data_IF_281314468483
#
_entry.id   IF_281314468483
#
_cell.length_a   1.000
_cell.length_b   1.000
_cell.length_c   1.000
_cell.angle_alpha   90.00
_cell.angle_beta   90.00
_cell.angle_gamma   90.00
#
_symmetry.space_group_name_H-M   'P 1'
#
loop_
_entity.id
_entity.type
_entity.pdbx_description
1 polymer ?
#
# COMPACT_ATOMS: atom_id res chain seq x y z
N UNK A 1 45.22 -25.53 -24.55
CA UNK A 1 45.05 -25.25 -23.47
C UNK A 1 44.29 -23.67 -23.47
N UNK A 2 44.54 -23.14 -24.16
CA UNK A 2 43.29 -21.70 -24.21
C UNK A 2 41.82 -21.59 -24.04
N UNK A 3 40.72 -22.66 -24.64
CA UNK A 3 39.56 -23.18 -24.53
C UNK A 3 38.95 -23.62 -23.54
N UNK A 4 39.92 -24.12 -22.62
CA UNK A 4 39.87 -24.67 -21.27
C UNK A 4 39.23 -23.18 -20.56
N UNK A 5 39.99 -22.58 -20.54
CA UNK A 5 40.25 -21.23 -19.37
C UNK A 5 39.37 -20.14 -20.01
N UNK A 6 38.78 -19.90 -21.66
CA UNK A 6 37.89 -19.41 -21.56
C UNK A 6 36.33 -19.85 -21.34
N UNK A 7 36.64 -21.17 -21.39
CA UNK A 7 34.88 -21.84 -20.64
C UNK A 7 35.01 -21.86 -19.02
N UNK A 8 35.99 -21.85 -18.36
CA UNK A 8 35.90 -21.48 -16.61
C UNK A 8 36.06 -20.25 -16.61
N UNK A 9 36.15 -19.06 -17.46
CA UNK A 9 35.71 -17.98 -17.40
C UNK A 9 34.29 -17.63 -17.90
N UNK A 10 33.70 -18.32 -18.45
CA UNK A 10 32.11 -18.38 -18.99
C UNK A 10 31.32 -18.89 -17.95
N UNK A 11 31.85 -19.98 -16.85
CA UNK A 11 30.94 -20.39 -16.01
C UNK A 11 31.06 -19.62 -14.52
N UNK A 12 32.13 -19.27 -14.84
CA UNK A 12 32.39 -18.11 -13.80
C UNK A 12 31.73 -16.89 -13.56
N UNK A 13 31.34 -16.39 -14.85
CA UNK A 13 30.38 -15.22 -15.03
C UNK A 13 29.31 -15.32 -14.62
N UNK A 14 28.38 -16.55 -14.62
CA UNK A 14 27.32 -16.68 -14.57
C UNK A 14 26.93 -16.80 -13.27
N UNK A 15 27.97 -17.29 -12.16
CA UNK A 15 27.78 -17.35 -10.86
C UNK A 15 27.55 -16.12 -9.99
N UNK A 16 27.47 -15.05 -10.33
CA UNK A 16 26.86 -13.93 -9.57
C UNK A 16 25.18 -13.13 -10.62
N UNK A 17 25.07 -14.07 -11.75
CA UNK A 17 23.98 -13.61 -12.07
C UNK A 17 22.85 -14.46 -12.11
N UNK A 18 22.96 -15.80 -11.38
CA UNK A 18 22.60 -16.52 -11.06
C UNK A 18 21.94 -16.47 -9.45
N UNK A 19 22.99 -15.81 -8.78
CA UNK A 19 22.73 -15.55 -7.42
C UNK A 19 21.37 -14.21 -7.61
N UNK A 20 21.85 -13.38 -8.03
CA UNK A 20 20.93 -12.08 -8.27
C UNK A 20 19.34 -12.95 -8.83
N UNK A 21 19.24 -13.59 -9.73
CA UNK A 21 18.28 -14.37 -10.31
C UNK A 21 17.60 -15.01 -9.27
N UNK A 22 18.12 -15.66 -8.51
CA UNK A 22 17.65 -16.77 -7.25
C UNK A 22 17.27 -15.51 -5.99
N UNK A 23 18.33 -14.16 -5.71
CA UNK A 23 17.65 -13.43 -5.02
C UNK A 23 16.56 -12.49 -5.59
N UNK A 24 16.28 -12.54 -6.46
CA UNK A 24 14.86 -11.79 -7.25
C UNK A 24 13.69 -12.41 -6.63
N UNK A 25 14.05 -14.08 -7.05
CA UNK A 25 13.12 -15.30 -7.33
C UNK A 25 12.16 -15.02 -5.72
N UNK A 26 13.13 -14.97 -5.11
CA UNK A 26 12.92 -15.41 -3.46
C UNK A 26 11.87 -13.93 -3.01
N UNK A 27 12.54 -12.84 -3.59
CA UNK A 27 11.73 -11.52 -2.68
C UNK A 27 11.14 -11.49 -3.32
N UNK A 28 10.11 -12.20 -4.73
CA UNK A 28 8.95 -12.36 -5.39
C UNK A 28 8.15 -13.07 -5.11
N UNK A 29 8.65 -14.55 -4.71
CA UNK A 29 7.74 -15.44 -3.62
C UNK A 29 7.25 -14.35 -2.35
N UNK A 30 8.22 -13.96 -1.50
CA UNK A 30 7.97 -13.25 -0.15
C UNK A 30 6.68 -12.48 -0.40
N UNK A 31 6.93 -11.64 -1.56
CA UNK A 31 5.74 -10.95 -2.19
C UNK A 31 4.72 -11.55 -2.06
N UNK A 32 4.29 -12.77 -2.69
CA UNK A 32 3.04 -13.19 -3.09
C UNK A 32 2.51 -13.96 -1.99
N UNK A 33 3.80 -14.56 -0.98
CA UNK A 33 3.64 -15.19 0.20
C UNK A 33 2.28 -13.95 1.31
N UNK A 34 3.53 -12.73 0.98
CA UNK A 34 3.04 -11.70 2.19
C UNK A 34 1.13 -11.21 1.52
N UNK A 35 1.20 -10.75 0.15
CA UNK A 35 0.24 -10.19 0.05
C UNK A 35 -1.38 -11.25 -0.07
N UNK A 36 -1.10 -12.64 -0.13
CA UNK A 36 -1.82 -13.71 0.22
C UNK A 36 -2.62 -13.77 1.34
N UNK A 37 -1.32 -13.62 2.63
CA UNK A 37 -1.35 -13.46 3.96
C UNK A 37 -2.37 -12.76 4.68
N UNK A 38 -2.25 -11.21 4.07
CA UNK A 38 -2.32 -10.03 4.18
C UNK A 38 -4.18 -10.22 3.84
N UNK A 39 -4.25 -10.94 2.46
CA UNK A 39 -5.98 -10.75 2.27
C UNK A 39 -6.50 -11.65 3.30
N UNK A 40 -6.02 -12.97 3.74
CA UNK A 40 -6.68 -14.08 4.64
C UNK A 40 -6.66 -13.40 6.11
N UNK A 41 -5.61 -12.52 6.49
CA UNK A 41 -5.57 -11.87 7.33
C UNK A 41 -6.81 -10.26 7.69
N UNK A 42 -7.19 -9.69 6.86
CA UNK A 42 -8.08 -9.08 6.43
C UNK A 42 -9.57 -9.57 6.47
N UNK A 43 -9.72 -10.79 5.98
CA UNK A 43 -10.95 -11.47 5.86
C UNK A 43 -11.09 -12.38 7.67
N UNK A 44 -10.02 -13.24 7.89
CA UNK A 44 -10.36 -13.52 9.07
C UNK A 44 -10.63 -12.70 10.56
N UNK A 45 -9.96 -12.02 10.67
CA UNK A 45 -9.93 -10.65 11.47
C UNK A 45 -11.24 -10.05 11.21
N UNK A 46 -12.04 -9.84 10.33
CA UNK A 46 -12.92 -9.07 9.89
C UNK A 46 -13.04 -7.90 9.96
N UNK A 47 -11.69 -7.58 9.22
CA UNK A 47 -11.76 -6.22 9.14
C UNK A 47 -11.91 -5.78 7.68
N UNK A 48 -13.14 -6.32 7.15
CA UNK A 48 -13.22 -6.05 6.06
C UNK A 48 -14.89 -6.10 5.91
N UNK A 49 -15.62 -6.77 7.32
CA UNK A 49 -16.75 -6.65 7.93
C UNK A 49 -17.46 -4.92 8.62
N UNK A 50 -17.66 -4.49 8.37
CA UNK A 50 -18.79 -2.89 8.87
C UNK A 50 -18.92 -3.39 10.27
N UNK A 51 -18.58 -3.58 11.47
CA UNK A 51 -18.36 -4.50 13.08
C UNK A 51 -19.97 -4.65 12.86
N UNK A 52 -20.16 -5.80 14.00
CA UNK A 52 -21.26 -6.24 14.22
C UNK A 52 -22.34 -5.86 15.11
N UNK A 53 -23.49 -5.41 14.89
CA UNK A 53 -24.73 -5.16 16.25
C UNK A 53 -24.39 -5.53 17.30
N UNK A 54 -24.06 -4.99 18.52
CA UNK A 54 -24.73 -4.83 19.75
C UNK A 54 -25.21 -3.35 19.93
N UNK A 55 -26.05 -3.20 21.60
CA UNK A 55 -26.39 -1.97 21.73
C UNK A 55 -25.17 -0.93 22.01
N UNK A 56 -23.49 -1.58 21.92
CA UNK A 56 -22.60 -0.44 21.94
C UNK A 56 -21.73 -0.91 21.02
N UNK A 57 -22.00 -0.36 19.48
CA UNK A 57 -21.08 -0.44 18.19
C UNK A 57 -19.65 -0.34 18.47
N UNK A 58 -18.86 -0.86 18.31
CA UNK A 58 -17.95 -0.79 18.51
C UNK A 58 -17.06 -0.68 17.47
N UNK A 59 -16.56 -0.09 16.44
CA UNK A 59 -15.95 0.17 15.41
C UNK A 59 -14.38 -0.64 15.71
N UNK A 60 -13.90 -2.02 15.08
CA UNK A 60 -12.49 -1.88 15.35
C UNK A 60 -11.33 -0.92 14.89
N UNK A 61 -11.63 -0.05 14.17
CA UNK A 61 -10.91 0.98 13.49
C UNK A 61 -11.65 2.31 13.91
N UNK A 62 -10.35 3.13 13.82
CA UNK A 62 -10.62 4.11 13.94
C UNK A 62 -9.71 5.55 13.10
N UNK A 63 -9.94 6.56 12.61
CA UNK A 63 -9.46 7.31 11.70
C UNK A 63 -7.91 8.06 12.45
N UNK A 64 -7.08 9.02 12.07
CA UNK A 64 -5.58 9.75 12.30
C UNK A 64 -6.14 10.29 13.50
N UNK A 65 -7.50 10.99 13.77
CA UNK A 65 -8.05 11.74 14.78
C UNK A 65 -8.45 10.07 15.90
N UNK A 66 -8.98 9.53 15.79
CA UNK A 66 -9.21 8.33 16.85
C UNK A 66 -10.79 7.87 16.82
N UNK A 67 -11.56 8.81 16.05
CA UNK A 67 -12.93 8.58 15.85
C UNK A 67 -13.14 7.08 15.19
N UNK A 68 -14.59 7.20 15.41
CA UNK A 68 -14.75 5.61 15.05
C UNK A 68 -14.91 5.62 13.50
N UNK A 69 -14.69 5.42 12.59
CA UNK A 69 -15.14 5.30 11.42
C UNK A 69 -16.00 4.12 10.74
N UNK A 70 -16.47 3.14 11.71
CA UNK A 70 -17.42 2.35 11.44
C UNK A 70 -18.59 2.44 12.62
N UNK A 71 -18.67 3.55 13.03
CA UNK A 71 -20.12 3.93 14.29
C UNK A 71 -21.40 3.62 13.40
N UNK A 72 -22.30 2.27 13.50
CA UNK A 72 -23.29 2.36 12.59
C UNK A 72 -24.45 3.48 13.04
N UNK A 73 -24.26 4.39 14.75
CA UNK A 73 -25.15 5.34 14.88
C UNK A 73 -25.06 6.24 14.81
N UNK A 74 -23.53 7.05 14.26
CA UNK A 74 -24.02 8.60 13.54
C UNK A 74 -23.83 8.10 12.40
N UNK A 75 -25.14 8.93 11.58
CA UNK A 75 -25.03 9.38 10.20
C UNK A 75 -24.11 10.20 9.61
N UNK A 76 -23.14 10.56 10.14
CA UNK A 76 -22.02 11.57 9.31
C UNK A 76 -20.82 10.74 9.00
N UNK A 77 -20.44 9.40 9.30
CA UNK A 77 -19.17 8.64 9.66
C UNK A 77 -19.11 7.48 9.05
N UNK A 78 -19.96 7.11 8.72
CA UNK A 78 -20.16 5.85 7.76
C UNK A 78 -19.48 5.48 6.76
N UNK A 79 -18.66 4.64 5.96
CA UNK A 79 -17.96 4.27 4.86
C UNK A 79 -19.11 3.41 4.14
N UNK A 80 -19.73 2.61 5.27
CA UNK A 80 -20.78 1.45 4.85
C UNK A 80 -22.38 1.79 5.25
N UNK A 81 -23.15 1.78 4.11
CA UNK A 81 -24.39 1.86 4.84
C UNK A 81 -25.39 1.36 6.10
N UNK A 82 -25.31 2.11 7.31
CA UNK A 82 -27.04 1.28 7.69
C UNK A 82 -28.24 2.52 7.18
N UNK A 83 -28.98 1.48 6.88
CA UNK A 83 -30.80 2.11 6.87
C UNK A 83 -31.05 2.82 5.33
N UNK A 84 -30.38 2.55 4.12
CA UNK A 84 -30.49 2.74 2.91
C UNK A 84 -30.26 4.15 2.28
N UNK A 85 -29.62 5.15 3.09
CA UNK A 85 -28.92 6.00 2.52
C UNK A 85 -27.76 5.90 2.46
N UNK A 86 -26.76 5.56 1.18
CA UNK A 86 -25.59 5.80 1.00
C UNK A 86 -24.58 6.53 1.49
N UNK A 87 -23.30 6.71 2.04
CA UNK A 87 -22.38 7.06 2.33
C UNK A 87 -21.93 7.10 1.15
N UNK A 88 -21.47 8.37 1.56
CA UNK A 88 -20.34 8.97 -0.13
C UNK A 88 -18.95 8.43 -0.39
N UNK A 89 -18.41 8.02 0.93
CA UNK A 89 -17.23 7.66 0.87
C UNK A 89 -16.50 6.19 1.20
N UNK A 90 -16.74 5.28 0.45
CA UNK A 90 -16.19 3.83 0.97
C UNK A 90 -14.66 4.09 0.75
N UNK A 91 -13.94 4.77 0.32
CA UNK A 91 -12.94 4.82 -0.12
C UNK A 91 -11.53 5.04 0.94
N UNK A 92 -11.28 4.05 1.55
CA UNK A 92 -10.08 3.76 3.23
C UNK A 92 -9.31 2.64 2.47
N UNK A 93 -8.06 3.40 3.26
CA UNK A 93 -7.09 3.03 3.37
C UNK A 93 -6.69 2.15 4.82
N UNK A 94 -5.85 0.79 5.11
CA UNK A 94 -5.58 0.58 6.01
C UNK A 94 -4.03 0.59 6.05
N UNK A 95 -3.67 1.32 7.04
CA UNK A 95 -2.16 1.27 7.33
C UNK A 95 -1.55 1.61 8.65
N UNK A 96 -1.50 0.25 9.33
CA UNK A 96 -1.50 0.40 10.66
C UNK A 96 -0.24 0.65 11.00
N UNK A 97 1.10 0.56 10.81
CA UNK A 97 2.26 1.61 10.79
C UNK A 97 2.56 2.77 10.55
N UNK A 98 1.22 3.67 10.30
CA UNK A 98 0.69 4.70 10.44
C UNK A 98 1.17 5.09 12.25
N UNK A 99 0.85 3.83 12.65
CA UNK A 99 0.57 3.84 14.43
C UNK A 99 2.04 4.35 15.26
N UNK A 100 3.43 4.21 13.94
CA UNK A 100 4.64 4.55 14.34
C UNK A 100 4.93 6.13 14.52
N UNK A 101 3.84 7.12 14.11
CA UNK A 101 3.80 8.17 14.08
C UNK A 101 3.43 9.11 15.33
N UNK A 102 4.38 10.18 15.93
CA UNK A 102 3.31 10.54 17.05
C UNK A 102 1.71 10.35 17.20
N UNK A 103 1.37 10.61 18.20
CA UNK A 103 -0.37 10.99 18.33
C UNK A 103 -0.90 12.29 17.42
N UNK A 104 -1.62 11.88 16.63
CA UNK A 104 -2.29 12.99 16.30
C UNK A 104 -1.25 13.82 15.18
N UNK A 105 -0.25 13.26 14.53
CA UNK A 105 0.74 13.51 13.60
C UNK A 105 0.50 12.83 12.15
N UNK A 106 -1.04 11.72 12.42
CA UNK A 106 -0.92 10.85 11.06
C UNK A 106 -2.73 11.37 11.01
N UNK A 107 -2.47 12.18 9.65
CA UNK A 107 -3.39 12.39 8.85
C UNK A 107 -4.10 11.91 8.90
N UNK A 108 -6.01 12.51 9.25
CA UNK A 108 -6.89 11.64 8.46
C UNK A 108 -7.10 11.47 6.40
N UNK A 109 -5.85 11.81 6.16
CA UNK A 109 -6.28 11.15 4.68
C UNK A 109 -5.14 10.56 4.31
N UNK A 110 -5.39 10.18 3.44
CA UNK A 110 -4.38 9.20 2.28
C UNK A 110 -4.41 10.52 1.09
N UNK A 111 -3.51 10.55 0.50
CA UNK A 111 -1.66 10.81 0.79
C UNK A 111 -1.92 11.86 1.94
N UNK A 112 -1.11 11.44 2.52
CA UNK A 112 -0.55 12.68 3.69
C UNK A 112 -0.50 13.72 3.39
N UNK A 113 -1.38 15.07 4.18
CA UNK A 113 -1.45 15.93 3.59
C UNK A 113 -2.88 16.25 2.72
N UNK A 114 -3.38 15.29 2.05
CA UNK A 114 -4.38 15.98 0.77
C UNK A 114 -5.54 16.09 1.79
N UNK A 115 -6.62 17.18 1.10
CA UNK A 115 -7.52 17.82 1.83
C UNK A 115 -8.64 17.01 1.32
N UNK A 116 -10.25 17.36 1.81
CA UNK A 116 -11.39 17.19 1.86
C UNK A 116 -12.03 16.89 0.25
N UNK A 117 -11.38 17.76 -0.73
CA UNK A 117 -11.85 18.61 -2.22
C UNK A 117 -10.39 17.90 -2.66
N UNK A 118 -9.32 17.41 -2.20
CA UNK A 118 -8.58 16.73 -2.97
C UNK A 118 -9.50 15.12 -2.99
N UNK A 119 -8.94 14.36 -4.17
CA UNK A 119 -9.32 12.96 -4.28
C UNK A 119 -8.06 12.17 -3.21
N UNK A 120 -8.69 11.54 -2.43
CA UNK A 120 -8.26 10.83 -0.99
C UNK A 120 -8.60 9.47 -0.59
N UNK A 121 -8.01 9.12 0.17
CA UNK A 121 -8.96 7.91 0.78
C UNK A 121 -8.60 7.49 2.53
N UNK A 122 -9.80 7.79 3.00
CA UNK A 122 -9.91 7.72 4.57
C UNK A 122 -8.52 6.94 5.30
N UNK A 123 -7.69 7.06 6.10
CA UNK A 123 -7.05 6.35 6.99
C UNK A 123 -7.29 5.98 7.74
N UNK A 124 -7.53 4.68 7.83
CA UNK A 124 -8.04 4.19 9.19
C UNK A 124 -7.09 3.16 9.92
N UNK A 125 -7.12 3.00 11.09
CA UNK A 125 -5.84 1.71 11.60
C UNK A 125 -6.51 1.25 12.99
N UNK A 126 -6.35 0.07 13.17
CA UNK A 126 -7.04 -0.78 14.24
C UNK A 126 -7.24 -0.02 15.62
N UNK A 127 -8.36 0.19 16.45
CA UNK A 127 -8.76 1.12 17.19
C UNK A 127 -7.57 0.92 18.54
N UNK A 128 -7.01 -0.20 18.57
CA UNK A 128 -5.61 -0.42 20.01
C UNK A 128 -4.70 0.37 20.02
N UNK A 129 -4.57 1.70 20.49
CA UNK A 129 -3.33 2.72 19.87
C UNK A 129 -2.23 2.92 21.52
N UNK A 130 -2.58 1.76 22.52
CA UNK A 130 -1.49 1.55 23.28
C UNK A 130 -0.17 1.55 23.02
N UNK A 131 0.87 1.72 23.53
CA UNK A 131 2.51 1.47 22.96
C UNK A 131 2.82 0.22 22.98
N UNK A 132 1.99 -0.71 23.79
CA UNK A 132 2.46 -2.25 23.45
C UNK A 132 1.21 -2.58 22.25
N UNK A 133 0.48 -2.60 21.08
CA UNK A 133 -0.44 -2.73 20.32
C UNK A 133 0.89 -2.74 19.31
N UNK A 134 2.22 -1.95 19.26
CA UNK A 134 2.99 -1.77 17.86
C UNK A 134 3.77 -3.23 17.78
N UNK A 135 3.94 -4.19 18.91
CA UNK A 135 4.37 -5.27 18.79
C UNK A 135 3.06 -6.72 17.91
N UNK A 136 2.00 -6.08 18.57
CA UNK A 136 1.06 -6.51 17.54
C UNK A 136 0.67 -6.88 16.49
N UNK A 137 0.79 -5.57 15.84
CA UNK A 137 0.34 -4.47 14.37
C UNK A 137 2.08 -5.23 14.09
N UNK A 138 2.84 -4.69 14.05
CA UNK A 138 4.19 -5.42 13.33
C UNK A 138 3.86 -6.87 12.96
N UNK A 139 3.23 -7.62 14.20
CA UNK A 139 3.61 -9.43 13.76
C UNK A 139 2.56 -9.42 12.39
N UNK A 140 1.47 -8.79 12.33
CA UNK A 140 0.30 -8.84 11.58
C UNK A 140 0.70 -8.16 9.94
N UNK A 141 1.26 -6.94 10.18
CA UNK A 141 1.31 -5.98 9.22
C UNK A 141 2.86 -6.11 8.20
N UNK A 142 3.90 -6.67 9.08
CA UNK A 142 5.06 -6.98 8.77
C UNK A 142 4.78 -8.44 8.20
N UNK A 143 6.36 -9.21 7.45
CA UNK A 143 6.78 -10.31 7.29
C UNK A 143 7.50 -10.84 8.27
N UNK A 144 6.99 -11.97 8.83
CA UNK A 144 7.89 -12.75 9.95
C UNK A 144 9.06 -13.70 9.46
N UNK A 145 8.95 -13.95 7.54
CA UNK A 145 9.29 -15.02 6.35
C UNK A 145 10.80 -14.49 6.32
N UNK A 146 11.02 -12.94 5.81
CA UNK A 146 12.43 -12.71 5.73
C UNK A 146 13.81 -13.14 7.00
N UNK A 147 13.88 -14.15 7.13
CA UNK A 147 14.17 -14.74 8.19
C UNK A 147 15.73 -13.94 8.38
N UNK A 148 16.39 -13.39 9.39
CA UNK A 148 17.55 -13.35 9.72
C UNK A 148 18.55 -14.65 9.40
N UNK A 149 19.44 -15.08 9.20
CA UNK A 149 20.66 -15.82 9.25
C UNK A 149 21.70 -15.48 9.42
N UNK A 150 22.50 -15.94 10.81
CA UNK A 150 23.74 -15.32 11.19
C UNK A 150 24.79 -16.05 9.83
N UNK A 151 25.79 -15.63 9.36
CA UNK A 151 26.87 -16.44 8.96
C UNK A 151 27.89 -16.79 10.01
N UNK A 152 27.96 -18.31 9.81
CA UNK A 152 29.01 -18.95 10.26
C UNK A 152 30.51 -18.22 10.52
N UNK A 153 31.47 -18.02 11.02
CA UNK A 153 32.79 -17.19 11.50
C UNK A 153 33.82 -18.43 10.42
N UNK A 154 33.36 -19.55 10.09
CA UNK A 154 33.86 -20.60 9.59
C UNK A 154 32.61 -20.68 8.59
N UNK A 155 33.59 -20.47 7.15
CA UNK A 155 32.45 -20.54 5.58
C UNK A 155 31.86 -21.94 5.53
N UNK A 156 33.00 -23.02 5.67
CA UNK A 156 32.10 -24.42 5.49
C UNK A 156 30.96 -24.69 6.25
N UNK A 157 30.55 -23.97 7.47
CA UNK A 157 29.22 -24.38 7.93
C UNK A 157 28.44 -23.29 7.48
N UNK A 158 27.19 -24.54 7.53
CA UNK A 158 25.51 -23.96 6.90
C UNK A 158 25.15 -22.76 7.80
N UNK A 159 24.57 -21.66 6.88
CA UNK A 159 24.27 -20.29 8.19
C UNK A 159 23.43 -20.48 9.28
N UNK A 160 23.45 -20.27 10.24
CA UNK A 160 22.68 -20.16 11.62
C UNK A 160 21.30 -19.35 11.44
N UNK A 161 20.21 -19.68 11.96
CA UNK A 161 18.81 -19.13 12.18
C UNK A 161 19.01 -18.26 13.53
N UNK A 162 18.95 -17.11 13.28
CA UNK A 162 18.92 -16.16 14.12
C UNK A 162 17.72 -16.30 15.61
N UNK A 163 17.63 -16.10 16.50
CA UNK A 163 17.08 -16.41 17.69
C UNK A 163 16.77 -14.98 18.54
N UNK A 164 15.58 -14.82 18.75
CA UNK A 164 15.71 -13.42 19.98
C UNK A 164 14.27 -13.61 21.23
N UNK A 165 15.05 -14.13 22.12
CA UNK A 165 14.06 -13.59 23.23
C UNK A 165 13.06 -12.60 23.49
N UNK A 166 11.79 -12.63 23.13
CA UNK A 166 11.25 -11.51 23.58
C UNK A 166 10.61 -11.40 24.84
N UNK A 167 11.52 -10.41 25.31
CA UNK A 167 11.67 -9.88 26.78
C UNK A 167 10.90 -9.05 27.45
N UNK A 168 9.30 -9.09 26.62
CA UNK A 168 8.17 -7.90 26.80
C UNK A 168 7.14 -8.50 28.03
N UNK A 169 7.18 -10.14 27.67
CA UNK A 169 6.25 -10.11 28.37
C UNK A 169 6.60 -12.19 28.91
N UNK A 170 6.50 -12.44 30.03
CA UNK A 170 6.62 -13.77 31.12
C UNK A 170 5.36 -14.92 29.47
N UNK A 171 5.59 -16.08 29.25
CA UNK A 171 6.80 -16.77 29.21
C UNK A 171 7.76 -16.23 28.04
N UNK A 172 8.93 -15.69 27.95
CA UNK A 172 9.81 -15.05 26.81
C UNK A 172 9.79 -16.13 25.82
N UNK A 173 8.79 -15.79 24.60
CA UNK A 173 8.85 -16.56 23.45
C UNK A 173 9.67 -16.32 22.98
N UNK A 174 10.53 -17.71 22.71
CA UNK A 174 11.66 -17.82 21.50
C UNK A 174 10.99 -17.78 19.91
N UNK A 175 11.68 -16.63 19.49
CA UNK A 175 10.89 -16.16 18.45
C UNK A 175 11.66 -16.20 17.13
N UNK A 176 11.59 -16.61 15.96
CA UNK A 176 12.59 -16.55 14.96
C UNK A 176 13.01 -14.85 14.15
N UNK A 177 14.63 -14.53 14.31
CA UNK A 177 14.45 -13.32 14.19
C UNK A 177 14.43 -13.12 12.30
N UNK A 178 13.48 -11.77 12.50
CA UNK A 178 13.05 -11.33 10.71
C UNK A 178 13.75 -9.96 11.01
N UNK A 179 13.90 -9.88 9.84
CA UNK A 179 14.30 -8.43 9.00
C UNK A 179 13.04 -7.21 9.20
N UNK A 180 12.20 -8.00 8.65
CA UNK A 180 11.10 -7.28 9.16
C UNK A 180 10.59 -5.99 7.79
N UNK A 181 11.36 -6.72 6.43
CA UNK A 181 11.79 -5.46 5.91
C UNK A 181 10.27 -5.62 4.74
N UNK A 182 9.38 -6.42 4.74
CA UNK A 182 8.61 -6.57 3.86
C UNK A 182 7.14 -6.21 4.61
N UNK A 183 6.41 -5.15 4.51
CA UNK A 183 5.41 -4.81 4.93
C UNK A 183 4.15 -4.54 4.10
N UNK A 184 2.89 -3.89 4.34
CA UNK A 184 1.99 -3.80 3.41
C UNK A 184 0.80 -3.38 3.94
N UNK A 185 0.02 -2.47 3.06
CA UNK A 185 -1.09 -1.61 3.19
C UNK A 185 -2.51 -2.14 2.57
N UNK A 186 -3.61 -2.08 2.66
CA UNK A 186 -4.45 -2.35 2.23
C UNK A 186 -5.60 -0.82 1.62
N UNK A 187 -5.96 -1.29 0.71
CA UNK A 187 -6.71 -0.27 0.31
C UNK A 187 -8.06 -0.64 -0.36
N UNK A 188 -9.11 0.07 0.15
CA UNK A 188 -10.83 -0.41 -0.20
C UNK A 188 -11.15 0.14 -1.30
N UNK A 189 -11.69 0.46 -2.11
CA UNK A 189 -12.78 1.93 -3.07
C UNK A 189 -13.73 1.12 -4.20
N UNK A 190 -14.32 1.81 -4.35
CA UNK A 190 -15.56 1.53 -5.12
C UNK A 190 -15.00 0.73 -6.55
N UNK A 191 -15.85 -0.42 -7.17
CA UNK A 191 -15.90 -0.92 -8.03
C UNK A 191 -16.88 0.16 -9.06
N UNK A 192 -16.67 0.95 -9.73
CA UNK A 192 -16.88 2.10 -11.00
C UNK A 192 -17.72 1.13 -12.48
N UNK A 193 -17.29 -0.11 -12.86
CA UNK A 193 -18.02 -0.28 -13.84
C UNK A 193 -19.29 -1.04 -13.53
N UNK A 194 -19.68 -1.45 -12.51
CA UNK A 194 -21.17 -1.49 -12.28
C UNK A 194 -22.04 -0.61 -12.65
N UNK A 195 -23.05 -0.72 -13.37
CA UNK A 195 -24.19 0.67 -13.28
C UNK A 195 -25.39 0.46 -12.82
N UNK A 196 -25.14 -0.38 -11.83
CA UNK A 196 -26.48 -0.04 -10.37
C UNK A 196 -26.17 0.13 -9.30
N UNK A 197 -26.22 1.35 -8.17
CA UNK A 197 -26.31 1.35 -7.04
C UNK A 197 -26.71 0.48 -6.62
N UNK A 198 -27.28 -1.09 -6.91
CA UNK A 198 -28.15 -2.23 -6.10
C UNK A 198 -26.80 -3.32 -5.92
N UNK A 199 -25.73 -3.72 -6.96
CA UNK A 199 -24.67 -4.44 -6.88
C UNK A 199 -23.48 -3.57 -6.33
N UNK A 200 -23.18 -3.21 -5.80
CA UNK A 200 -21.90 -2.33 -5.50
C UNK A 200 -20.69 -3.29 -4.92
N UNK A 201 -20.10 -3.85 -5.50
CA UNK A 201 -18.78 -4.58 -5.71
C UNK A 201 -17.68 -3.48 -5.03
N UNK A 202 -16.46 -4.03 -3.75
CA UNK A 202 -15.66 -2.86 -3.96
C UNK A 202 -14.48 -4.09 -4.17
N UNK A 203 -12.88 -3.02 -5.01
CA UNK A 203 -11.71 -3.52 -4.99
C UNK A 203 -11.29 -3.36 -3.87
N UNK A 204 -10.79 -4.24 -3.45
CA UNK A 204 -9.66 -4.23 -2.27
C UNK A 204 -8.43 -4.64 -2.87
N UNK A 205 -7.33 -4.15 -2.37
CA UNK A 205 -6.24 -3.87 -3.18
C UNK A 205 -4.96 -3.98 -2.12
N UNK A 206 -4.15 -4.62 -1.86
CA UNK A 206 -3.09 -4.78 -1.22
C UNK A 206 -1.36 -4.52 -1.66
N UNK A 207 -0.82 -3.27 -1.03
CA UNK A 207 0.01 -2.99 -1.88
C UNK A 207 0.83 -3.67 -0.51
N UNK A 208 2.52 -4.45 -1.76
CA UNK A 208 3.30 -4.92 -0.67
C UNK A 208 4.42 -4.13 -0.88
N UNK A 209 5.11 -3.74 0.28
CA UNK A 209 6.70 -2.54 0.40
C UNK A 209 7.92 -3.75 0.70
N UNK A 210 8.90 -3.10 0.33
CA UNK A 210 9.96 -3.67 0.56
C UNK A 210 10.89 -2.49 1.50
N UNK A 211 11.34 -2.83 2.77
CA UNK A 211 12.15 -1.16 3.24
C UNK A 211 10.76 -0.44 3.34
N UNK A 212 10.04 -0.22 3.88
CA UNK A 212 8.86 1.10 3.81
C UNK A 212 9.71 1.98 4.43
N UNK A 213 9.84 2.98 4.35
CA UNK A 213 10.02 4.55 5.00
C UNK A 213 8.99 4.75 6.15
N UNK A 214 9.52 4.63 7.30
CA UNK A 214 8.76 4.64 8.48
C UNK A 214 9.02 5.39 9.46
N UNK A 215 10.25 6.34 8.85
CA UNK A 215 10.96 7.70 10.04
C UNK A 215 9.88 8.73 10.29
N UNK A 216 9.13 8.76 9.42
CA UNK A 216 8.10 9.77 9.77
C UNK A 216 6.56 9.71 9.31
N UNK A 217 5.05 10.08 9.72
CA UNK A 217 3.96 10.55 8.62
C UNK A 217 4.31 10.66 7.62
N UNK A 218 3.86 10.17 6.60
CA UNK A 218 4.01 10.18 5.09
C UNK A 218 5.31 9.70 4.35
N UNK A 219 6.14 9.70 5.41
CA UNK A 219 7.57 9.18 4.81
C UNK A 219 7.76 8.57 3.50
N UNK A 220 8.08 8.71 2.36
CA UNK A 220 7.96 7.67 1.37
C UNK A 220 6.63 7.81 0.44
N UNK A 221 5.89 8.67 0.95
CA UNK A 221 4.97 9.33 -0.06
C UNK A 221 5.13 10.36 -0.77
N UNK A 222 4.50 10.80 -1.89
CA UNK A 222 4.94 11.73 -3.05
C UNK A 222 3.47 12.00 -3.55
N UNK A 223 3.31 13.12 -4.04
CA UNK A 223 1.82 13.49 -4.63
C UNK A 223 2.58 14.14 -6.01
N UNK A 224 2.07 13.49 -7.12
CA UNK A 224 1.73 14.38 -8.34
C UNK A 224 0.24 14.56 -9.01
N UNK A 225 0.11 15.32 -10.19
CA UNK A 225 -0.90 15.61 -10.44
C UNK A 225 -1.11 15.36 -12.24
N UNK A 226 -1.40 14.61 -13.07
CA UNK A 226 -1.92 14.99 -14.10
C UNK A 226 -2.20 16.17 -14.59
N UNK A 227 -1.67 16.61 -15.85
CA UNK A 227 -1.87 18.15 -16.95
C UNK A 227 -3.17 17.97 -16.48
N UNK A 228 -3.65 18.89 -16.17
CA UNK A 228 -5.46 19.47 -16.40
C UNK A 228 -5.89 19.81 -17.28
N UNK A 229 -4.51 20.08 -18.21
CA UNK A 229 -5.16 21.04 -20.14
C UNK A 229 -5.38 20.01 -20.64
N UNK A 230 -4.97 18.87 -20.74
CA UNK A 230 -5.27 17.23 -21.50
C UNK A 230 -6.56 16.79 -20.60
N UNK A 231 -7.77 16.41 -21.82
CA UNK A 231 -8.66 15.23 -21.47
C UNK A 231 -8.06 14.13 -20.92
N UNK A 232 -7.67 14.09 -19.81
CA UNK A 232 -7.20 12.82 -19.45
C UNK A 232 -7.75 11.15 -19.77
N UNK A 233 -7.44 10.85 -20.65
CA UNK A 233 -8.17 9.46 -21.38
C UNK A 233 -7.47 8.31 -21.09
N UNK A 234 -7.68 8.00 -19.50
CA UNK A 234 -7.29 6.44 -19.43
C UNK A 234 -8.22 5.48 -19.97
N UNK A 235 -8.19 5.68 -21.10
CA UNK A 235 -8.78 4.79 -22.33
C UNK A 235 -7.56 3.90 -22.55
N UNK A 236 -7.41 2.71 -22.11
CA UNK A 236 -6.62 1.71 -22.34
C UNK A 236 -4.90 1.79 -22.26
N UNK A 237 -4.02 1.69 -21.63
CA UNK A 237 -2.77 1.68 -21.94
C UNK A 237 -2.27 2.81 -22.39
N UNK A 238 -3.22 3.90 -22.30
CA UNK A 238 -2.31 5.14 -22.85
C UNK A 238 -0.63 5.80 -22.05
N UNK A 239 -0.44 6.75 -22.51
CA UNK A 239 0.52 7.56 -21.99
C UNK A 239 -0.04 9.20 -21.54
N UNK A 240 0.56 8.97 -20.18
CA UNK A 240 -0.12 10.23 -19.22
C UNK A 240 1.39 10.80 -19.15
N UNK A 241 0.88 12.05 -18.97
CA UNK A 241 1.66 13.08 -18.37
C UNK A 241 1.83 13.50 -17.08
N UNK A 242 2.64 13.57 -16.03
CA UNK A 242 2.43 13.93 -14.99
C UNK A 242 3.49 15.34 -14.78
N UNK A 243 2.93 15.85 -14.02
CA UNK A 243 3.36 17.30 -13.58
C UNK A 243 3.33 17.64 -12.14
N UNK A 244 3.94 18.86 -11.35
CA UNK A 244 3.59 18.99 -10.49
C UNK A 244 3.74 18.37 -9.22
N UNK A 245 5.08 17.42 -9.34
CA UNK A 245 5.71 16.65 -8.44
C UNK A 245 5.72 17.58 -7.14
N UNK A 246 5.20 16.86 -5.75
CA UNK A 246 5.29 17.82 -4.43
C UNK A 246 5.60 16.20 -3.58
N UNK A 247 6.67 16.69 -2.75
CA UNK A 247 6.80 15.94 -1.94
C UNK A 247 5.71 16.48 -0.86
N UNK A 248 4.69 15.46 0.08
CA UNK A 248 3.75 15.75 1.45
C UNK A 248 4.81 15.61 2.65
N UNK A 249 6.21 14.98 2.64
CA UNK A 249 6.73 14.74 3.83
C UNK A 249 7.00 16.05 4.65
N UNK A 250 6.88 16.15 6.05
CA UNK A 250 7.43 17.73 6.61
C UNK A 250 8.71 17.40 6.52
N UNK A 251 9.61 17.12 5.85
CA UNK A 251 11.30 17.13 5.36
C UNK A 251 11.08 17.22 3.99
N UNK A 252 11.09 17.98 3.13
CA UNK A 252 10.79 18.59 1.65
C UNK A 252 12.36 17.19 1.36
N UNK A 253 11.48 16.00 0.39
CA UNK A 253 12.23 14.88 -0.56
C UNK A 253 12.22 15.36 -1.71
N UNK A 254 13.92 15.16 -2.06
CA UNK A 254 13.91 14.99 -3.62
C UNK A 254 13.11 14.26 -4.50
N UNK A 255 12.01 14.89 -4.91
CA UNK A 255 11.39 13.53 -5.69
C UNK A 255 12.39 12.87 -7.08
N UNK A 256 11.94 11.58 -6.60
CA UNK A 256 12.32 11.02 -7.51
C UNK A 256 11.48 10.16 -8.50
N UNK A 257 12.23 10.66 -9.72
CA UNK A 257 11.34 10.16 -10.86
C UNK A 257 10.52 8.95 -10.72
N UNK A 258 9.71 8.63 -11.80
CA UNK A 258 9.26 7.07 -11.78
C UNK A 258 10.15 6.17 -12.46
N UNK A 259 9.99 5.17 -12.56
CA UNK A 259 10.92 4.28 -13.25
C UNK A 259 9.98 3.05 -13.35
N UNK A 260 10.28 2.66 -15.04
CA UNK A 260 9.38 1.30 -15.59
C UNK A 260 9.51 0.00 -13.96
N UNK A 261 8.05 -0.42 -13.68
CA UNK A 261 7.76 -1.44 -12.95
C UNK A 261 7.62 -0.84 -11.85
N UNK A 262 7.01 -0.07 -11.25
CA UNK A 262 6.79 0.90 -10.39
C UNK A 262 5.45 0.98 -10.07
N UNK A 263 5.19 0.47 -8.95
CA UNK A 263 3.90 0.97 -8.93
C UNK A 263 2.87 2.24 -7.97
N UNK A 264 2.26 3.08 -8.84
CA UNK A 264 1.35 4.15 -8.52
C UNK A 264 0.13 4.05 -7.99
N UNK A 265 -0.62 4.41 -7.17
CA UNK A 265 -2.08 4.99 -6.97
C UNK A 265 -2.19 6.36 -7.76
N UNK A 266 -3.92 6.15 -8.20
CA UNK A 266 -4.28 7.06 -9.00
C UNK A 266 -5.74 7.19 -8.34
N UNK A 267 -5.64 8.72 -8.28
CA UNK A 267 -6.98 9.32 -7.12
C UNK A 267 -7.76 9.68 -8.40
N UNK A 268 -8.89 10.40 -8.41
CA UNK A 268 -9.70 10.92 -8.95
C UNK A 268 -10.82 11.60 -8.24
N UNK A 269 -11.96 12.23 -8.21
CA UNK A 269 -13.35 12.40 -8.11
C UNK A 269 -14.38 12.20 -9.04
N UNK A 270 -15.74 11.23 -8.46
CA UNK A 270 -16.30 10.89 -9.27
C UNK A 270 -17.60 12.18 -8.78
N UNK A 271 -17.85 13.30 -9.72
CA UNK A 271 -18.63 13.99 -9.25
C UNK A 271 -17.90 15.06 -8.39
N UNK A 272 -18.63 15.16 -6.99
CA UNK A 272 -17.69 16.17 -6.14
C UNK A 272 -17.55 15.70 -4.71
N UNK A 273 -17.85 14.26 -4.86
CA UNK A 273 -17.38 14.05 -3.23
C UNK A 273 -17.12 12.62 -3.40
N UNK A 274 -17.14 11.69 -4.36
CA UNK A 274 -17.00 10.07 -4.17
C UNK A 274 -15.36 9.86 -5.17
N UNK A 275 -14.77 9.37 -3.99
CA UNK A 275 -13.34 9.25 -4.45
C UNK A 275 -13.20 7.99 -5.24
N UNK A 276 -12.56 7.85 -6.08
CA UNK A 276 -12.35 6.70 -6.80
C UNK A 276 -10.58 6.53 -7.04
N UNK A 277 -10.37 5.79 -6.47
CA UNK A 277 -8.46 4.90 -6.30
C UNK A 277 -8.06 3.99 -6.96
N UNK A 278 -7.34 3.63 -7.69
CA UNK A 278 -6.91 2.61 -8.06
C UNK A 278 -5.71 2.34 -8.27
N UNK A 279 -5.18 1.25 -8.47
CA UNK A 279 -3.72 1.04 -8.48
C UNK A 279 -3.17 1.04 -10.29
N UNK A 280 -1.95 1.04 -10.37
CA UNK A 280 -1.32 1.47 -11.65
C UNK A 280 -0.02 0.78 -12.20
N UNK A 281 0.79 0.37 -12.87
CA UNK A 281 2.13 -0.01 -13.14
C UNK A 281 2.56 0.51 -13.93
N UNK A 282 3.57 1.28 -13.76
CA UNK A 282 4.67 2.38 -14.69
C UNK A 282 5.24 1.10 -15.52
N UNK A 283 4.64 1.13 -17.30
CA UNK A 283 5.47 0.42 -17.81
C UNK A 283 6.54 1.02 -19.01
N UNK A 284 6.76 2.43 -18.90
CA UNK A 284 7.58 2.81 -19.42
C UNK A 284 7.65 4.47 -18.44
N UNK A 285 8.69 4.95 -18.54
CA UNK A 285 8.92 6.63 -17.75
C UNK A 285 9.71 6.98 -18.97
N UNK A 286 9.73 8.94 -18.95
CA UNK A 286 11.21 9.34 -19.96
C UNK A 286 11.58 10.08 -18.12
N UNK A 287 12.74 10.45 -18.98
CA UNK A 287 13.43 10.80 -18.04
C UNK A 287 12.81 12.22 -17.21
N UNK A 288 13.04 11.93 -16.06
CA UNK A 288 12.01 13.44 -15.35
C UNK A 288 13.07 14.74 -15.60
N UNK A 289 12.41 15.51 -16.33
CA UNK A 289 12.48 17.06 -16.18
C UNK A 289 12.44 17.55 -14.98
N UNK A 290 13.78 17.70 -14.13
CA UNK A 290 13.54 18.70 -13.13
C UNK A 290 13.18 20.15 -13.01
N UNK A 291 14.14 20.62 -14.08
CA UNK A 291 13.09 21.81 -14.52
C UNK A 291 11.72 22.40 -14.80
N UNK A 292 11.19 21.76 -15.31
CA UNK A 292 9.81 21.60 -15.72
C UNK A 292 8.82 20.79 -14.48
N UNK A 293 9.46 20.21 -13.87
CA UNK A 293 8.96 19.36 -12.73
C UNK A 293 7.75 18.53 -13.44
N UNK A 294 8.35 17.96 -14.67
CA UNK A 294 7.19 17.04 -15.43
C UNK A 294 8.24 15.41 -15.65
N UNK A 295 7.34 14.61 -16.12
CA UNK A 295 7.69 12.79 -16.57
C UNK A 295 6.68 12.40 -17.81
N UNK A 296 6.80 11.71 -18.47
CA UNK A 296 5.87 11.24 -19.09
C UNK A 296 6.03 9.90 -18.96
N UNK A 297 4.63 9.09 -18.75
CA UNK A 297 4.72 7.64 -18.59
C UNK A 297 3.46 6.66 -18.78
N UNK A 298 3.66 5.70 -19.34
CA UNK A 298 2.70 4.94 -19.47
C UNK A 298 2.29 3.85 -18.90
N UNK A 299 0.88 3.60 -18.28
CA UNK A 299 0.14 3.13 -17.49
C UNK A 299 -0.70 1.80 -17.58
N UNK A 300 -0.03 0.58 -16.65
CA UNK A 300 -1.11 -0.77 -16.84
C UNK A 300 -1.73 -0.35 -15.91
N UNK A 301 -3.21 -1.04 -15.86
CA UNK A 301 -4.51 -0.72 -14.74
C UNK A 301 -5.61 -0.62 -15.08
N UNK A 302 -6.76 -0.96 -14.48
CA UNK A 302 -7.88 -0.58 -14.85
C UNK A 302 -8.25 0.58 -15.48
N UNK A 303 -9.42 0.15 -16.57
CA UNK A 303 -10.12 1.39 -17.48
C UNK A 303 -10.62 2.06 -16.07
N UNK A 304 -11.55 3.39 -16.27
CA UNK A 304 -12.03 4.32 -15.66
C UNK A 304 -13.02 4.77 -17.13
N UNK A 305 -14.10 4.30 -16.37
CA UNK A 305 -15.29 4.73 -17.79
C UNK A 305 -15.77 5.72 -17.26
N UNK A 306 -16.42 7.33 -17.75
CA UNK A 306 -17.14 7.78 -17.39
C UNK A 306 -16.80 9.08 -16.37
N UNK A 307 -15.71 9.21 -16.36
CA UNK A 307 -14.87 10.57 -15.80
C UNK A 307 -15.49 11.77 -15.80
N UNK A 308 -15.86 12.63 -14.87
CA UNK A 308 -16.26 13.87 -15.10
C UNK A 308 -14.30 14.69 -15.31
N UNK A 309 -14.71 16.07 -16.02
CA UNK A 309 -13.25 16.24 -15.91
C UNK A 309 -12.89 16.99 -14.68
N UNK A 310 -12.58 16.29 -14.12
CA UNK A 310 -12.08 16.94 -12.37
C UNK A 310 -10.12 16.56 -12.38
N UNK A 311 -9.44 16.95 -11.05
CA UNK A 311 -8.63 16.81 -10.42
C UNK A 311 -8.17 15.06 -10.60
N UNK A 312 -6.86 14.76 -11.17
CA UNK A 312 -6.35 13.84 -11.10
C UNK A 312 -5.63 13.31 -10.33
N UNK A 313 -5.36 12.98 -9.26
CA UNK A 313 -4.18 13.16 -8.22
C UNK A 313 -3.67 11.65 -8.86
N UNK A 314 -1.97 11.87 -8.36
CA UNK A 314 -0.87 10.16 -8.96
C UNK A 314 -0.36 10.73 -6.99
N UNK A 315 -0.34 9.71 -6.43
CA UNK A 315 0.51 8.90 -5.58
C UNK A 315 1.17 7.94 -5.37
N UNK A 316 2.78 8.38 -5.28
CA UNK A 316 3.98 7.87 -5.34
C UNK A 316 4.11 7.24 -4.00
N UNK A 317 4.40 5.86 -4.09
CA UNK A 317 4.67 5.49 -2.57
C UNK A 317 6.15 4.59 -3.15
N UNK A 318 7.30 5.07 -2.08
CA UNK A 318 8.57 4.66 -2.56
C UNK A 318 8.35 2.96 -1.78
N UNK A 319 9.01 1.96 -2.71
CA UNK A 319 9.53 0.64 -2.22
C UNK A 319 8.42 -0.57 -2.55
N UNK A 320 7.27 0.18 -3.43
CA UNK A 320 6.10 -0.65 -3.80
C UNK A 320 6.24 -1.90 -4.82
N UNK A 321 6.75 -3.36 -4.26
CA UNK A 321 6.91 -4.49 -5.19
C UNK A 321 6.11 -5.07 -5.71
N UNK A 322 4.92 -5.18 -5.33
CA UNK A 322 3.75 -5.67 -6.26
C UNK A 322 2.42 -5.40 -4.71
N UNK A 323 1.19 -5.31 -6.07
CA UNK A 323 -0.14 -5.13 -5.53
C UNK A 323 -0.79 -5.79 -6.06
N UNK A 324 -1.42 -6.56 -4.97
CA UNK A 324 -2.46 -7.93 -5.29
C UNK A 324 -4.26 -6.99 -5.13
N UNK A 325 -4.87 -7.51 -6.17
CA UNK A 325 -6.74 -6.97 -5.83
C UNK A 325 -7.45 -7.86 -5.94
N UNK A 326 -8.61 -7.57 -5.53
CA UNK A 326 -9.26 -8.65 -5.42
C UNK A 326 -10.99 -7.78 -5.52
N UNK A 327 -12.07 -7.87 -6.66
CA UNK A 327 -13.11 -7.35 -6.09
C UNK A 327 -14.18 -8.19 -5.49
N UNK A 328 -14.69 -7.89 -4.94
CA UNK A 328 -15.56 -8.54 -3.68
C UNK A 328 -17.30 -8.02 -3.42
N UNK A 329 -18.12 -8.46 -3.85
CA UNK A 329 -19.57 -8.07 -3.54
C UNK A 329 -19.17 -7.58 -1.56
N UNK A 330 -20.08 -6.26 -1.81
CA UNK A 330 -20.04 -6.22 -0.41
C UNK A 330 -21.73 -6.63 0.21
N UNK A 331 -21.13 -7.42 0.82
CA UNK A 331 -22.27 -8.10 1.81
C UNK A 331 -23.65 -7.10 1.83
N UNK A 332 -24.70 -6.72 1.94
CA UNK A 332 -25.49 -5.94 2.76
C UNK A 332 -25.96 -7.00 3.80
N UNK A 333 -25.73 -7.04 5.14
CA UNK A 333 -26.01 -7.90 6.19
C UNK A 333 -27.86 -7.13 6.68
#
# INVERSE_FOLDING_TARGET
>A
MGVLAIGLLGVGALIPAGRYEIAQSVRLEECATLGRNAFRELKVRGYLSPGTTGTTPTSYWVDGAGNDVWDPVSSSTQPFVLNGTLASDVSVMIDPLGVYAPAGSYGAYFPYGATATDPHLTRIVPRSFGANDREVFDTIFRSSSDLIAEENADSDLPPTQFYFKDTSAPPNPIRRGSNGDYSWIATIALETNGISALNREVVVSVAVFHKRDLSGPGAGEFTAQFDATGTFDIISNGTAYLEDFTSNAATPQTVKGLRPGQWIMVGTLIGTTDNLCRWYRVLSASPYDKAANEQSVVLAGPEWVNLAPGTTRVWIMDNVVNVYEKTLPLEIQ
#
